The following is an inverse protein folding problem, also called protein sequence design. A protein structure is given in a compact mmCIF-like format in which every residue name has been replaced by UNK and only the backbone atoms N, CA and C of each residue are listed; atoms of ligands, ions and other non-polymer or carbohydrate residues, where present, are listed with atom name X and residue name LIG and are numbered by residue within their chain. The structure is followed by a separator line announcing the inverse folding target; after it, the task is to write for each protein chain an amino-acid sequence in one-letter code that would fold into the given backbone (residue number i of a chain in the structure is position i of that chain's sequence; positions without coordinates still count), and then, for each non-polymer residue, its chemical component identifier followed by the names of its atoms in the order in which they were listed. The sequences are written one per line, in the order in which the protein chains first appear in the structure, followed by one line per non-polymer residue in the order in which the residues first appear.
data_IF_480261896431
#
_entry.id   IF_480261896431
#
_cell.length_a   1.000
_cell.length_b   1.000
_cell.length_c   1.000
_cell.angle_alpha   90.00
_cell.angle_beta   90.00
_cell.angle_gamma   90.00
#
_symmetry.space_group_name_H-M   'P 1'
#
loop_
_entity.id
_entity.type
_entity.pdbx_description
1 polymer ?
#
# COMPACT_ATOMS: atom_id res chain seq x y z
N UNK A 1 -16.42 2.45 -1.55
CA UNK A 1 -16.22 2.20 -2.52
C UNK A 1 -15.00 2.88 -3.24
N UNK A 2 -14.10 3.21 -2.51
CA UNK A 2 -12.96 3.60 -3.32
C UNK A 2 -11.99 2.73 -3.77
N UNK A 3 -12.13 1.63 -2.59
CA UNK A 3 -10.49 1.10 -2.55
C UNK A 3 -10.89 -0.76 -3.29
N UNK A 4 -11.62 -0.44 -4.21
CA UNK A 4 -11.64 -1.73 -5.08
C UNK A 4 -10.94 -1.71 -6.43
N UNK A 5 -10.31 -2.42 -7.19
CA UNK A 5 -9.40 -2.12 -8.15
C UNK A 5 -8.06 -2.49 -8.14
N UNK A 6 -7.42 -2.27 -8.75
CA UNK A 6 -5.52 -2.10 -9.34
C UNK A 6 -4.79 -1.02 -9.47
N UNK A 7 -4.24 -1.25 -8.83
CA UNK A 7 -3.19 0.67 -8.41
C UNK A 7 -2.20 0.33 -9.20
N UNK A 8 -1.17 1.10 -9.60
CA UNK A 8 0.59 1.42 -9.86
C UNK A 8 0.39 2.06 -8.90
N UNK A 9 1.64 1.76 -7.65
CA UNK A 9 1.95 2.68 -6.43
C UNK A 9 3.33 2.89 -6.63
N UNK A 10 4.13 3.83 -6.22
CA UNK A 10 5.56 4.38 -6.38
C UNK A 10 5.74 5.09 -4.57
N UNK A 11 6.41 4.04 -4.01
CA UNK A 11 6.96 4.28 -2.52
C UNK A 11 8.18 5.02 -2.40
N UNK A 12 8.32 6.25 -1.98
CA UNK A 12 9.32 7.09 -2.22
C UNK A 12 10.17 6.04 -0.91
N UNK A 13 11.90 5.75 -0.85
CA UNK A 13 11.89 5.47 0.24
C UNK A 13 13.53 6.01 -0.27
N UNK A 14 13.99 5.96 1.24
CA UNK A 14 15.97 6.55 1.20
C UNK A 14 16.58 5.71 -0.08
N UNK A 15 16.34 4.35 -0.69
CA UNK A 15 17.35 3.83 -1.34
C UNK A 15 16.65 3.83 -3.00
N UNK A 16 15.52 4.86 -2.97
CA UNK A 16 15.28 5.45 -4.58
C UNK A 16 13.85 4.88 -4.84
N UNK A 17 12.86 5.33 -5.25
CA UNK A 17 11.55 4.83 -5.77
C UNK A 17 11.02 3.48 -6.01
N UNK A 18 10.72 2.86 -5.55
CA UNK A 18 9.85 1.76 -5.87
C UNK A 18 8.81 1.49 -6.13
N UNK A 19 8.38 0.64 -6.57
CA UNK A 19 6.89 0.62 -7.57
C UNK A 19 6.28 -0.79 -7.46
N UNK A 20 5.11 -1.25 -7.08
CA UNK A 20 4.69 -2.43 -7.11
C UNK A 20 2.97 -2.08 -7.71
N UNK A 21 2.33 -3.46 -7.78
CA UNK A 21 1.07 -3.34 -8.41
C UNK A 21 0.22 -3.85 -7.12
N UNK A 22 -1.02 -2.73 -6.25
CA UNK A 22 -1.27 -2.92 -5.51
C UNK A 22 -2.93 -3.87 -5.97
N UNK A 23 -3.52 -4.57 -5.27
CA UNK A 23 -5.18 -5.02 -6.16
C UNK A 23 -5.52 -4.82 -4.71
N UNK A 24 -6.68 -4.39 -4.28
CA UNK A 24 -7.64 -4.11 -3.30
C UNK A 24 -8.69 -4.40 -3.38
N UNK A 25 -9.75 -5.29 -2.19
CA UNK A 25 -10.96 -5.66 -2.56
C UNK A 25 -11.64 -5.05 -0.77
N UNK A 26 -12.74 -3.96 -1.02
CA UNK A 26 -12.76 -3.30 -0.07
C UNK A 26 -14.21 -4.62 -0.04
N UNK A 27 -14.54 -4.80 1.77
CA UNK A 27 -15.86 -5.39 1.88
C UNK A 27 -16.14 -4.84 3.10
N UNK A 28 -17.26 -3.79 3.11
CA UNK A 28 -17.48 -2.87 4.46
C UNK A 28 -16.62 -1.99 4.60
N UNK A 29 -16.06 -2.17 5.62
CA UNK A 29 -14.69 -1.60 6.32
C UNK A 29 -13.54 -2.46 6.47
N UNK A 30 -13.81 -3.87 5.78
CA UNK A 30 -12.41 -4.25 5.48
C UNK A 30 -12.06 -4.10 4.21
N UNK A 31 -10.53 -4.67 4.32
CA UNK A 31 -9.88 -4.47 2.97
C UNK A 31 -8.73 -5.92 2.99
N UNK A 32 -8.99 -6.45 1.94
CA UNK A 32 -8.20 -7.91 1.26
C UNK A 32 -7.46 -7.61 0.15
N UNK A 33 -6.07 -8.48 -0.11
CA UNK A 33 -5.71 -7.84 -1.81
C UNK A 33 -4.20 -8.60 -1.82
N UNK A 34 -3.85 -7.54 -2.51
CA UNK A 34 -2.23 -8.37 -2.24
C UNK A 34 -1.20 -7.06 -3.16
N UNK A 35 0.03 -7.27 -3.19
CA UNK A 35 0.80 -6.31 -3.33
C UNK A 35 2.07 -7.05 -3.83
N UNK A 36 2.17 -6.91 -5.10
CA UNK A 36 3.27 -7.22 -5.96
C UNK A 36 4.90 -6.28 -6.58
N UNK A 37 6.08 -6.67 -6.12
CA UNK A 37 6.65 -6.28 -6.38
C UNK A 37 8.30 -6.98 -6.54
N UNK A 38 8.78 -6.13 -7.88
CA UNK A 38 9.94 -7.47 -7.92
C UNK A 38 9.84 -8.88 -7.92
N UNK A 39 8.40 -8.93 -8.42
CA UNK A 39 8.66 -10.58 -8.56
C UNK A 39 7.97 -11.33 -7.23
N UNK A 40 7.81 -10.87 -6.43
CA UNK A 40 7.20 -11.08 -5.01
C UNK A 40 5.67 -10.77 -4.77
N UNK A 41 5.11 -11.58 -4.28
CA UNK A 41 3.73 -11.25 -4.06
C UNK A 41 3.61 -11.04 -2.52
N UNK A 42 2.94 -10.14 -1.83
CA UNK A 42 2.60 -10.26 -0.30
C UNK A 42 1.28 -10.08 -0.19
N UNK A 43 0.92 -10.29 0.78
CA UNK A 43 -0.55 -10.30 1.14
C UNK A 43 -0.97 -9.13 1.92
N UNK A 44 -2.26 -7.99 1.67
CA UNK A 44 -2.17 -7.42 2.53
C UNK A 44 -3.01 -7.44 3.85
N UNK A 45 -2.45 -6.80 4.98
CA UNK A 45 -2.45 -7.39 6.07
C UNK A 45 -3.22 -6.29 7.03
N UNK A 46 -4.51 -6.76 7.97
CA UNK A 46 -5.15 -6.14 9.04
C UNK A 46 -5.55 -4.54 7.83
N UNK A 47 -6.18 -5.09 6.56
CA UNK A 47 -6.49 -3.81 5.68
C UNK A 47 -8.06 -2.98 6.50
N UNK A 48 -7.63 -2.54 6.35
CA UNK A 48 -9.29 -1.49 6.77
C UNK A 48 -9.80 -0.58 6.05
N UNK A 49 -10.58 0.39 6.00
CA UNK A 49 -11.06 1.72 5.71
C UNK A 49 -11.76 2.51 7.03
N UNK A 50 -11.15 3.82 6.86
CA UNK A 50 -11.58 4.83 8.26
C UNK A 50 -11.28 6.18 7.76
N UNK A 51 -12.32 6.50 8.17
CA UNK A 51 -12.44 8.23 7.46
C UNK A 51 -12.27 8.40 6.37
N UNK A 52 -12.69 7.47 5.23
CA UNK A 52 -12.25 7.66 3.91
C UNK A 52 -10.74 7.61 3.80
N UNK A 53 -10.05 7.03 4.47
CA UNK A 53 -8.79 6.63 4.62
C UNK A 53 -8.69 5.03 4.45
N UNK A 54 -7.55 4.12 3.39
CA UNK A 54 -7.26 2.59 3.40
C UNK A 54 -6.00 2.53 4.25
N UNK A 55 -6.37 1.75 5.01
CA UNK A 55 -4.78 1.36 6.25
C UNK A 55 -5.18 0.11 5.87
N UNK A 56 -3.25 -0.25 5.63
CA UNK A 56 -3.31 -2.14 5.66
C UNK A 56 -2.13 -2.07 6.17
N UNK A 57 -1.60 -3.08 6.35
CA UNK A 57 0.08 -3.58 6.53
C UNK A 57 0.59 -4.55 5.74
N UNK A 58 2.13 -4.65 5.00
CA UNK A 58 2.73 -5.61 4.31
C UNK A 58 3.88 -6.02 5.06
N UNK A 59 4.05 -7.87 5.41
CA UNK A 59 5.22 -8.00 5.54
C UNK A 59 6.18 -8.12 4.29
N UNK A 60 7.26 -7.70 4.52
CA UNK A 60 8.17 -7.81 2.61
C UNK A 60 9.47 -8.66 4.36
N UNK A 61 10.04 -9.71 3.40
CA UNK A 61 10.66 -10.58 3.98
C UNK A 61 12.14 -10.42 3.16
N UNK A 62 12.34 -9.96 2.03
CA UNK A 62 13.32 -9.60 0.94
C UNK A 62 13.80 -8.35 0.77
N UNK A 63 14.63 -7.76 0.96
CA UNK A 63 16.08 -8.39 1.25
C UNK A 63 15.98 -8.10 2.87
N UNK A 64 15.64 -7.44 3.41
CA UNK A 64 15.23 -7.44 5.16
C UNK A 64 13.79 -8.09 5.36
N UNK A 65 13.32 -8.38 6.58
CA UNK A 65 12.18 -8.60 6.87
C UNK A 65 11.78 -6.92 7.81
N UNK A 66 10.76 -6.45 7.08
CA UNK A 66 10.55 -5.31 7.77
C UNK A 66 8.37 -5.49 7.44
N UNK A 67 8.08 -5.02 8.47
CA UNK A 67 6.56 -4.82 8.03
C UNK A 67 6.48 -2.95 7.74
N UNK A 68 5.50 -2.97 6.98
CA UNK A 68 5.17 -1.85 6.36
C UNK A 68 3.79 -1.19 6.34
N UNK A 69 3.32 -0.13 6.90
CA UNK A 69 1.92 -0.01 7.58
C UNK A 69 1.64 0.96 6.35
N UNK A 70 1.14 0.95 5.73
CA UNK A 70 0.18 2.30 4.72
C UNK A 70 -1.00 2.66 5.35
N UNK A 71 -1.21 4.12 4.78
CA UNK A 71 -2.31 4.56 5.11
C UNK A 71 -2.03 5.80 4.03
N UNK A 72 -3.75 5.90 2.75
CA UNK A 72 -3.31 6.56 1.78
C UNK A 72 -5.15 7.33 1.66
N UNK A 73 -5.18 7.97 1.40
CA UNK A 73 -6.54 8.26 0.50
C UNK A 73 -6.36 8.43 -0.57
N UNK A 74 -7.93 8.47 -1.18
CA UNK A 74 -8.57 8.26 -2.57
C UNK A 74 -8.29 10.12 -2.76
N UNK A 75 -7.88 10.12 -4.38
CA UNK A 75 -7.53 11.40 -4.08
C UNK A 75 -7.86 11.58 -6.02
N UNK A 76 -9.23 11.76 -5.78
CA UNK A 76 -10.25 11.73 -7.17
C UNK A 76 -9.37 10.22 -8.27
N UNK A 77 -9.88 9.44 -7.60
CA UNK A 77 -9.19 8.06 -8.17
C UNK A 77 -7.74 7.35 -8.11
N UNK A 78 -6.81 8.51 -7.98
CA UNK A 78 -5.48 8.29 -7.27
C UNK A 78 -5.77 8.11 -5.78
N UNK A 79 -4.13 7.12 -5.30
CA UNK A 79 -3.48 7.05 -3.98
C UNK A 79 -2.75 8.49 -3.56
N UNK A 80 -3.31 8.66 -2.29
CA UNK A 80 -1.61 9.48 -1.89
C UNK A 80 -2.03 9.29 -0.44
N UNK A 81 -0.96 8.77 0.32
CA UNK A 81 -0.67 9.49 1.18
C UNK A 81 0.90 8.79 1.49
N UNK A 82 0.95 7.99 3.13
CA UNK A 82 2.36 7.09 3.42
C UNK A 82 2.58 6.07 3.71
N UNK A 83 3.86 5.63 3.75
CA UNK A 83 4.14 4.05 4.19
C UNK A 83 5.29 4.57 4.90
N UNK A 84 4.91 3.56 6.36
CA UNK A 84 5.77 3.22 7.44
C UNK A 84 6.68 2.37 7.66
N UNK A 85 8.36 2.69 7.61
CA UNK A 85 9.11 1.68 6.99
C UNK A 85 9.71 1.18 8.42
N UNK A 86 9.43 0.87 9.46
CA UNK A 86 9.80 0.44 10.61
C UNK A 86 10.68 1.16 11.15
N UNK A 87 11.61 0.67 11.38
CA UNK A 87 12.09 1.79 12.00
C UNK A 87 13.36 2.86 11.07
N UNK A 88 13.20 2.70 9.46
CA UNK A 88 13.49 3.68 8.89
C UNK A 88 12.27 4.66 8.65
N UNK A 89 11.32 5.26 9.16
CA UNK A 89 10.35 6.06 9.65
C UNK A 89 9.78 5.51 8.61
N UNK A 90 9.19 6.82 8.02
CA UNK A 90 7.81 7.31 6.62
C UNK A 90 8.22 7.58 5.49
N UNK A 91 7.91 7.15 4.40
CA UNK A 91 7.72 8.02 3.13
C UNK A 91 6.24 8.59 2.46
N UNK A 92 6.72 9.28 1.27
CA UNK A 92 5.19 9.42 0.69
C UNK A 92 5.26 8.11 -0.23
N UNK A 93 3.72 7.75 -0.41
CA UNK A 93 2.96 7.05 -1.59
C UNK A 93 2.40 7.36 -2.26
N UNK A 94 2.70 7.15 -3.37
CA UNK A 94 1.29 7.43 -4.50
C UNK A 94 0.97 6.72 -5.31
N UNK A 95 -0.45 6.03 -5.82
CA UNK A 95 -0.60 5.08 -6.89
C UNK A 95 -2.01 5.84 -7.72
N UNK A 96 -1.97 5.11 -8.71
CA UNK A 96 -2.69 5.54 -10.06
C UNK A 96 -3.58 4.58 -10.83
N UNK A 97 -4.58 4.70 -10.77
CA UNK A 97 -5.25 3.33 -11.58
C UNK A 97 -4.31 2.27 -12.93
N UNK A 98 -4.24 1.19 -12.35
CA UNK A 98 -3.54 0.63 -13.43
C UNK A 98 -4.59 0.20 -14.48
#
# INVERSE_FOLDING_TARGET
MAFNGTWNITMKTPMGDREAVLTLAQDGDALSGTMEADGNTVDVIDGKVEDGRAKWKADITTPMPITLEFDVADASGDLDGTVKLGMFGSSGVSGTPA
#
